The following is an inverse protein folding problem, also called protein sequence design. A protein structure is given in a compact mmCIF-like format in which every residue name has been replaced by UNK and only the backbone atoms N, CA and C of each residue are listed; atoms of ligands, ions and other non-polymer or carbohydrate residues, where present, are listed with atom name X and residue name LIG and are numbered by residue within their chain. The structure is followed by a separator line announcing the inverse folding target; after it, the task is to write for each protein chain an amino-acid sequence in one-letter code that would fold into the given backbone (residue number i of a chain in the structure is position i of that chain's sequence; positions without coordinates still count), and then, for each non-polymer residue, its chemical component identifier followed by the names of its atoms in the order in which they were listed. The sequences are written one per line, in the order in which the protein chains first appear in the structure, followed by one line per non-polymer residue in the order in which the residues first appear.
data_IF_713909071263
#
_entry.id   IF_713909071263
#
_cell.length_a   1.000
_cell.length_b   1.000
_cell.length_c   1.000
_cell.angle_alpha   90.00
_cell.angle_beta   90.00
_cell.angle_gamma   90.00
#
_symmetry.space_group_name_H-M   'P 1'
#
loop_
_entity.id
_entity.type
_entity.pdbx_description
1 polymer ?
#
# COMPACT_ATOMS: atom_id res chain seq x y z
N UNK A 1 20.68 14.44 -1.33
CA UNK A 1 19.99 14.29 -0.55
C UNK A 1 20.03 12.97 -0.44
N UNK A 2 20.82 12.88 0.74
CA UNK A 2 20.91 11.36 0.70
C UNK A 2 19.42 10.14 1.08
N UNK A 3 19.64 9.41 0.80
CA UNK A 3 18.50 8.41 0.70
C UNK A 3 17.84 8.23 2.44
N UNK A 4 16.42 7.98 2.49
CA UNK A 4 16.43 7.55 3.61
C UNK A 4 17.39 6.18 4.20
N UNK A 5 17.11 5.99 5.68
CA UNK A 5 18.15 4.62 5.92
C UNK A 5 17.32 4.00 5.98
N UNK A 6 18.26 2.82 6.28
CA UNK A 6 18.13 1.16 5.91
C UNK A 6 17.16 0.86 7.04
N UNK A 7 17.06 1.69 8.25
CA UNK A 7 16.49 1.26 9.55
C UNK A 7 15.06 2.04 9.44
N UNK A 8 14.56 3.00 8.92
CA UNK A 8 13.54 4.19 9.05
C UNK A 8 12.60 2.93 7.51
N UNK A 9 13.15 2.10 6.85
CA UNK A 9 11.87 1.49 5.45
C UNK A 9 11.40 0.12 6.68
N UNK A 10 12.48 -0.03 7.88
CA UNK A 10 12.05 -1.16 8.15
C UNK A 10 10.91 -1.13 9.56
N UNK A 11 10.97 0.24 9.91
CA UNK A 11 10.06 0.77 11.00
C UNK A 11 8.47 0.44 10.17
N UNK A 12 8.25 1.26 9.16
CA UNK A 12 7.65 1.23 8.31
C UNK A 12 6.33 -0.13 7.59
N UNK A 13 7.68 -1.12 7.26
CA UNK A 13 6.88 -2.91 7.13
C UNK A 13 6.56 -3.30 8.80
N UNK A 14 7.07 -2.93 9.62
CA UNK A 14 6.61 -3.22 11.49
C UNK A 14 5.55 -2.45 11.41
N UNK A 15 4.88 -1.33 11.20
CA UNK A 15 3.83 -0.48 11.60
C UNK A 15 2.63 -1.02 10.55
N UNK A 16 2.33 -2.10 9.42
CA UNK A 16 1.65 -3.05 9.24
C UNK A 16 1.29 -3.81 10.40
N UNK A 17 0.63 -3.47 11.36
CA UNK A 17 0.15 -4.05 12.45
C UNK A 17 -1.41 -4.41 11.46
N UNK A 18 -1.45 -5.73 10.83
CA UNK A 18 -2.38 -6.45 10.72
C UNK A 18 -3.84 -5.95 11.41
N UNK A 19 -4.62 -5.08 11.15
CA UNK A 19 -5.89 -5.19 11.77
C UNK A 19 -6.63 -6.70 11.33
N UNK A 20 -7.28 -7.21 12.36
CA UNK A 20 -7.94 -8.53 12.46
C UNK A 20 -9.05 -8.65 11.31
N UNK A 21 -9.15 -9.61 10.56
CA UNK A 21 -10.18 -9.80 9.66
C UNK A 21 -11.20 -9.23 10.59
N UNK A 22 -11.87 -9.58 11.20
CA UNK A 22 -13.30 -10.24 11.92
C UNK A 22 -13.71 -8.15 12.21
N UNK A 23 -12.40 -7.36 12.58
CA UNK A 23 -12.90 -6.15 12.45
C UNK A 23 -12.71 -5.34 11.37
N UNK A 24 -12.36 -5.62 10.51
CA UNK A 24 -12.34 -4.98 9.11
C UNK A 24 -13.91 -5.15 8.85
N UNK A 25 -14.22 -6.60 8.70
CA UNK A 25 -15.70 -7.08 8.46
C UNK A 25 -16.59 -6.43 8.80
N UNK A 26 -16.58 -6.41 9.98
CA UNK A 26 -17.71 -5.44 10.99
C UNK A 26 -17.78 -4.16 10.73
N UNK A 27 -17.02 -3.40 10.53
CA UNK A 27 -16.73 -2.09 10.47
C UNK A 27 -17.36 -1.82 8.84
N UNK A 28 -16.54 -2.34 7.38
CA UNK A 28 -17.56 -2.27 6.40
C UNK A 28 -18.72 -2.95 6.21
N UNK A 29 -19.16 -4.37 6.38
CA UNK A 29 -20.51 -4.70 6.05
C UNK A 29 -21.42 -3.16 5.91
N UNK A 30 -21.87 -2.99 6.30
CA UNK A 30 -23.16 -1.67 6.89
C UNK A 30 -22.62 -1.16 5.51
N UNK A 31 -21.50 -0.75 5.15
CA UNK A 31 -21.31 0.12 3.80
C UNK A 31 -21.95 -0.81 2.44
N UNK A 32 -21.32 -1.73 2.33
CA UNK A 32 -22.01 -3.07 1.47
C UNK A 32 -23.54 -2.85 1.45
N UNK A 33 -24.15 -3.33 2.71
CA UNK A 33 -25.52 -3.29 2.87
C UNK A 33 -26.37 -1.91 2.51
N UNK A 34 -25.80 -0.51 2.99
CA UNK A 34 -26.39 0.42 2.09
C UNK A 34 -25.97 0.82 0.50
N UNK A 35 -25.08 0.35 -0.11
CA UNK A 35 -24.85 0.16 -1.65
C UNK A 35 -26.14 0.44 -2.77
N UNK A 36 -26.49 1.17 -3.71
CA UNK A 36 -27.21 1.26 -4.39
C UNK A 36 -27.26 -0.18 -5.64
N UNK A 37 -25.49 -0.81 -5.55
CA UNK A 37 -24.97 -1.90 -6.11
C UNK A 37 -26.05 -3.15 -5.85
N UNK A 38 -27.05 -3.75 -6.55
CA UNK A 38 -27.49 -4.97 -5.20
C UNK A 38 -26.32 -6.31 -5.65
N UNK A 39 -25.38 -6.07 -6.13
CA UNK A 39 -24.23 -7.32 -6.39
C UNK A 39 -23.42 -7.14 -5.03
N UNK A 40 -23.02 -5.94 -4.63
CA UNK A 40 -21.71 -5.87 -4.20
C UNK A 40 -21.99 -6.35 -3.22
N UNK A 41 -22.81 -6.12 -2.54
CA UNK A 41 -22.92 -7.14 -0.93
C UNK A 41 -22.97 -8.25 -1.02
N UNK A 42 -22.81 -9.11 -1.86
CA UNK A 42 -22.75 -10.60 -2.15
C UNK A 42 -21.55 -11.14 -2.80
N UNK A 43 -21.13 -10.00 -3.45
CA UNK A 43 -19.46 -9.79 -4.05
C UNK A 43 -18.27 -9.62 -2.73
N UNK A 44 -18.77 -8.71 -1.75
CA UNK A 44 -18.10 -8.69 -0.78
C UNK A 44 -18.30 -9.96 -0.19
N UNK A 45 -19.53 -10.73 0.20
CA UNK A 45 -19.51 -12.09 1.05
C UNK A 45 -18.98 -13.01 0.58
N UNK A 46 -18.78 -13.50 -0.88
CA UNK A 46 -18.28 -14.38 -1.51
C UNK A 46 -16.49 -14.21 -1.10
N UNK A 47 -15.79 -12.74 -1.37
CA UNK A 47 -14.58 -12.20 -0.88
C UNK A 47 -14.41 -13.06 0.45
N UNK A 48 -15.40 -12.20 1.40
CA UNK A 48 -14.68 -13.12 2.76
C UNK A 48 -14.82 -14.63 3.06
N UNK A 49 -15.89 -15.33 2.41
CA UNK A 49 -15.70 -16.88 2.41
C UNK A 49 -14.56 -17.51 2.16
N UNK A 50 -13.72 -16.59 0.94
CA UNK A 50 -12.19 -16.54 0.16
C UNK A 50 -11.14 -16.42 1.24
N UNK A 51 -11.17 -15.31 1.88
CA UNK A 51 -10.54 -14.96 3.28
C UNK A 51 -10.52 -15.85 4.06
N UNK A 52 -11.94 -16.48 4.70
CA UNK A 52 -11.59 -17.74 5.83
C UNK A 52 -11.55 -18.79 5.24
N UNK A 53 -11.33 -19.21 3.94
CA UNK A 53 -10.70 -20.58 3.07
C UNK A 53 -9.63 -20.60 2.80
N UNK A 54 -8.45 -19.43 2.58
CA UNK A 54 -7.05 -19.29 2.44
C UNK A 54 -6.49 -18.29 2.98
N UNK A 55 -5.90 -18.71 3.97
CA UNK A 55 -5.12 -18.29 5.23
C UNK A 55 -3.69 -17.16 4.10
N UNK A 56 -3.51 -17.78 2.85
CA UNK A 56 -2.34 -16.90 1.51
C UNK A 56 -3.28 -15.56 1.21
N UNK A 57 -4.47 -15.99 0.86
CA UNK A 57 -5.22 -14.94 -0.05
C UNK A 57 -5.88 -13.61 0.91
N UNK A 58 -6.19 -14.06 2.90
CA UNK A 58 -6.61 -13.47 3.82
C UNK A 58 -5.01 -12.69 4.16
N UNK A 59 -3.92 -13.39 4.12
CA UNK A 59 -2.83 -12.63 4.51
C UNK A 59 -2.50 -11.67 3.50
N UNK A 60 -2.84 -12.03 2.33
CA UNK A 60 -2.48 -10.73 1.21
C UNK A 60 -3.29 -9.55 1.50
N UNK A 61 -4.49 -10.47 1.04
CA UNK A 61 -5.81 -9.05 0.96
C UNK A 61 -5.55 -7.90 2.36
N UNK A 62 -5.31 -8.38 3.80
CA UNK A 62 -5.14 -7.39 4.41
C UNK A 62 -4.19 -6.38 4.85
N UNK A 63 -2.84 -7.09 3.78
CA UNK A 63 -1.98 -6.34 3.49
C UNK A 63 -2.00 -5.22 2.47
N UNK A 64 -2.77 -5.63 1.39
CA UNK A 64 -3.74 -5.13 0.63
C UNK A 64 -4.60 -3.85 1.31
N UNK A 65 -5.64 -4.07 2.03
CA UNK A 65 -6.47 -3.01 3.13
C UNK A 65 -5.27 -2.28 2.98
N UNK A 66 -4.24 -2.75 4.24
CA UNK A 66 -3.65 -1.65 5.44
C UNK A 66 -2.66 -0.95 4.09
N UNK A 67 -1.87 -1.15 2.59
CA UNK A 67 -1.65 -0.66 1.89
C UNK A 67 -2.34 0.28 1.25
N UNK A 68 -3.40 0.35 0.94
CA UNK A 68 -4.46 0.81 0.17
C UNK A 68 -3.91 2.30 -0.09
N UNK A 69 -3.71 3.35 0.58
CA UNK A 69 -3.66 4.69 0.50
C UNK A 69 -2.27 4.94 0.04
N UNK A 70 -1.59 4.17 0.10
CA UNK A 70 -0.17 4.16 -0.19
C UNK A 70 0.00 3.93 -1.58
N UNK A 71 -0.84 2.81 -1.99
CA UNK A 71 -0.79 2.28 -3.36
C UNK A 71 -1.81 2.92 -4.28
N UNK A 72 -2.91 3.88 -3.66
CA UNK A 72 -3.34 5.45 -4.50
C UNK A 72 -2.38 6.03 -4.76
N UNK A 73 -1.59 6.13 -3.89
CA UNK A 73 -0.29 7.41 -4.44
C UNK A 73 0.96 6.95 -5.26
N UNK A 74 1.29 5.88 -5.22
CA UNK A 74 2.00 5.02 -5.86
C UNK A 74 1.41 5.23 -7.54
N UNK A 75 0.00 4.28 -7.37
CA UNK A 75 -0.24 4.68 -9.25
C UNK A 75 -0.85 5.35 -9.64
N UNK A 76 -0.95 6.92 -9.15
CA UNK A 76 -0.62 7.94 -9.48
C UNK A 76 0.62 8.49 -10.06
N UNK A 77 1.74 8.04 -9.22
CA UNK A 77 3.10 8.48 -9.58
C UNK A 77 3.86 7.81 -10.72
N UNK A 78 3.43 6.39 -10.62
CA UNK A 78 3.31 5.68 -12.18
C UNK A 78 2.63 6.27 -13.49
N UNK A 79 1.78 7.29 -12.91
CA UNK A 79 0.65 7.91 -13.92
C UNK A 79 0.01 6.51 -14.45
N UNK A 80 -0.41 5.98 -13.43
CA UNK A 80 -1.66 4.78 -14.00
C UNK A 80 -1.26 3.83 -15.48
N UNK A 81 -0.04 3.60 -15.08
CA UNK A 81 0.79 2.57 -16.45
C UNK A 81 0.37 1.44 -15.65
N UNK A 82 -0.73 0.59 -16.08
CA UNK A 82 -0.64 -0.59 -15.57
C UNK A 82 0.36 -1.83 -15.83
N UNK A 83 1.39 -1.46 -16.41
CA UNK A 83 2.27 -2.61 -16.48
C UNK A 83 3.55 -2.23 -15.40
N UNK A 84 3.94 -0.96 -15.44
CA UNK A 84 4.53 -0.34 -13.94
C UNK A 84 3.90 -0.81 -12.90
N UNK A 85 2.57 -0.61 -12.85
CA UNK A 85 2.19 -1.22 -11.38
C UNK A 85 1.84 -3.01 -11.29
N UNK A 86 1.84 -3.48 -11.71
CA UNK A 86 2.02 -5.03 -12.02
C UNK A 86 3.59 -5.13 -11.70
N UNK A 87 4.10 -4.20 -12.17
CA UNK A 87 5.75 -4.62 -12.01
C UNK A 87 5.95 -4.24 -10.46
N UNK A 88 5.95 -2.88 -10.21
CA UNK A 88 5.70 -2.65 -8.47
C UNK A 88 5.12 -3.63 -7.51
N UNK A 89 4.01 -4.48 -7.80
CA UNK A 89 3.43 -5.40 -6.90
C UNK A 89 4.31 -6.59 -7.04
N UNK A 90 4.93 -6.78 -8.08
CA UNK A 90 5.71 -7.98 -7.98
C UNK A 90 7.03 -7.63 -6.67
N UNK A 91 7.51 -6.66 -7.15
CA UNK A 91 8.33 -5.88 -5.99
C UNK A 91 8.03 -6.06 -5.06
N UNK A 92 6.75 -5.58 -4.55
CA UNK A 92 6.55 -5.53 -2.86
C UNK A 92 6.14 -7.09 -2.22
N UNK A 93 5.96 -8.28 -3.34
CA UNK A 93 6.06 -9.37 -2.97
C UNK A 93 4.57 -9.64 -2.20
N UNK A 94 3.69 -8.90 -1.92
CA UNK A 94 2.04 -8.93 -1.82
C UNK A 94 1.86 -10.52 -1.20
N UNK A 95 2.19 -11.70 -2.43
CA UNK A 95 1.57 -13.14 -2.11
C UNK A 95 2.74 -13.74 -1.64
N UNK A 96 3.70 -13.33 -1.10
CA UNK A 96 4.70 -13.77 -0.48
C UNK A 96 4.46 -13.83 1.35
N UNK A 97 4.19 -14.34 1.84
CA UNK A 97 3.69 -13.95 2.96
C UNK A 97 5.14 -14.28 4.17
N UNK A 98 6.20 -14.84 3.48
CA UNK A 98 7.69 -15.02 3.86
C UNK A 98 8.74 -14.46 3.75
N UNK A 99 8.27 -13.28 2.31
CA UNK A 99 9.54 -12.42 1.95
C UNK A 99 10.42 -11.77 3.05
N UNK A 100 11.18 -11.15 3.28
CA UNK A 100 12.39 -10.68 4.05
C UNK A 100 12.25 -9.31 3.69
N UNK A 101 12.35 -8.12 4.25
CA UNK A 101 12.53 -7.11 4.16
C UNK A 101 13.63 -6.63 3.14
N UNK A 102 14.65 -7.08 3.30
CA UNK A 102 15.78 -6.83 2.13
C UNK A 102 14.94 -7.47 1.04
N UNK A 103 14.50 -8.54 0.40
CA UNK A 103 14.58 -9.12 -0.03
C UNK A 103 13.21 -8.10 -0.92
N UNK A 104 12.24 -7.69 -0.15
CA UNK A 104 11.08 -6.86 -1.08
C UNK A 104 12.31 -5.26 -1.19
N UNK A 105 13.27 -5.01 -0.77
CA UNK A 105 14.15 -3.98 -0.41
C UNK A 105 15.00 -3.65 -1.93
N UNK A 106 15.35 -5.08 -2.07
CA UNK A 106 16.07 -5.42 -3.54
C UNK A 106 15.12 -5.25 -4.48
N UNK A 107 14.12 -5.90 -4.50
CA UNK A 107 12.96 -5.67 -5.53
C UNK A 107 12.49 -4.42 -5.92
N UNK A 108 12.60 -4.01 -4.75
CA UNK A 108 11.71 -1.97 -5.07
C UNK A 108 12.85 -1.58 -5.97
N UNK A 109 14.38 -1.47 -4.88
CA UNK A 109 15.02 -0.91 -5.42
C UNK A 109 15.73 -1.45 -7.07
N UNK A 110 15.73 -2.48 -7.38
CA UNK A 110 15.11 -2.94 -8.85
C UNK A 110 14.63 -2.41 -9.66
N UNK A 111 13.35 -2.56 -9.60
CA UNK A 111 12.20 -2.03 -10.13
C UNK A 111 12.29 -0.58 -10.14
N UNK A 112 12.63 0.36 -9.16
CA UNK A 112 13.11 1.83 -9.45
C UNK A 112 14.15 2.07 -10.45
N UNK A 113 15.32 1.28 -10.51
CA UNK A 113 16.28 1.41 -11.64
C UNK A 113 16.41 1.14 -13.22
N UNK A 114 15.20 -0.15 -12.79
CA UNK A 114 15.65 -0.74 -14.04
C UNK A 114 14.06 -0.50 -15.30
N UNK A 115 12.90 -0.44 -14.32
CA UNK A 115 11.84 0.02 -15.10
C UNK A 115 11.45 1.55 -15.19
N UNK A 116 11.45 2.10 -14.54
CA UNK A 116 11.06 3.52 -14.23
C UNK A 116 11.94 4.67 -15.24
N UNK A 117 11.76 5.20 -15.71
CA UNK A 117 12.22 6.32 -16.53
C UNK A 117 12.80 7.78 -15.14
N UNK A 118 13.77 8.44 -15.42
CA UNK A 118 14.28 9.41 -13.89
C UNK A 118 13.10 9.98 -13.98
N UNK A 119 11.29 10.34 -14.37
CA UNK A 119 10.40 11.47 -13.24
C UNK A 119 10.00 10.46 -13.44
N UNK A 120 9.47 9.32 -13.49
CA UNK A 120 8.37 8.30 -12.73
C UNK A 120 9.32 7.90 -11.51
N UNK A 121 10.58 7.50 -11.70
CA UNK A 121 11.23 7.13 -10.20
C UNK A 121 11.49 8.67 -9.13
N UNK A 122 11.87 9.69 -9.68
CA UNK A 122 11.53 10.95 -8.69
C UNK A 122 9.91 11.02 -8.09
N UNK A 123 9.39 10.49 -8.78
CA UNK A 123 7.96 10.55 -8.20
C UNK A 123 7.31 9.40 -7.30
N UNK A 124 7.86 8.12 -8.22
CA UNK A 124 7.74 7.05 -6.72
C UNK A 124 8.84 7.13 -5.55
N UNK A 125 9.76 8.17 -5.81
CA UNK A 125 10.62 8.56 -4.58
C UNK A 125 10.26 9.63 -3.50
N UNK A 126 9.27 10.28 -4.34
CA UNK A 126 8.48 11.51 -3.65
C UNK A 126 7.43 10.94 -2.69
N UNK A 127 6.86 9.42 -3.07
CA UNK A 127 6.08 9.00 -2.52
C UNK A 127 6.34 8.30 -1.23
N UNK A 128 7.54 7.53 -1.40
CA UNK A 128 8.12 6.90 0.00
C UNK A 128 8.97 7.46 0.75
N UNK A 129 9.18 8.81 0.59
CA UNK A 129 9.79 10.22 1.12
C UNK A 129 8.40 10.74 2.04
N UNK A 130 7.42 11.36 1.23
CA UNK A 130 6.17 11.21 2.01
C UNK A 130 5.71 10.45 3.07
N UNK A 131 5.90 9.76 3.02
CA UNK A 131 4.84 8.72 3.53
C UNK A 131 5.59 8.06 4.31
N UNK A 132 7.29 8.20 4.91
CA UNK A 132 7.81 8.12 6.02
C UNK A 132 7.97 9.29 6.50
N UNK A 133 7.92 10.40 6.06
CA UNK A 133 7.75 12.13 6.65
C UNK A 133 6.12 11.99 7.60
N UNK A 134 5.35 11.86 7.21
CA UNK A 134 4.06 10.79 7.64
C UNK A 134 3.75 9.94 9.23
N UNK A 135 4.47 9.29 8.61
CA UNK A 135 4.53 7.98 9.89
C UNK A 135 5.99 8.48 10.88
N UNK A 136 6.96 9.00 10.38
CA UNK A 136 8.03 9.54 11.53
C UNK A 136 7.23 10.41 12.33
N UNK A 137 6.89 12.08 11.37
CA UNK A 137 6.41 12.80 12.08
C UNK A 137 4.79 13.16 12.54
N UNK A 138 3.70 12.43 12.53
CA UNK A 138 2.43 11.90 12.24
C UNK A 138 2.35 12.83 11.38
N UNK A 139 2.60 13.71 10.27
CA UNK A 139 2.15 14.67 9.68
C UNK A 139 1.18 14.07 8.33
N UNK A 140 0.03 14.23 8.83
CA UNK A 140 -1.56 13.91 7.85
C UNK A 140 -1.09 14.80 6.95
N UNK A 141 -1.79 14.79 5.89
CA UNK A 141 -2.41 15.14 4.27
C UNK A 141 -2.96 16.76 4.92
N UNK A 142 -3.43 16.65 6.03
CA UNK A 142 -4.40 18.57 6.30
C UNK A 142 -2.78 19.09 6.77
N UNK A 143 -1.71 18.37 7.40
CA UNK A 143 -0.90 19.25 7.80
C UNK A 143 0.37 18.97 6.66
N UNK A 144 0.12 18.65 5.58
CA UNK A 144 1.23 18.81 4.61
C UNK A 144 0.27 19.94 4.00
N UNK A 145 -0.83 20.12 3.36
CA UNK A 145 -1.49 20.64 3.03
C UNK A 145 -0.64 22.11 3.41
N UNK A 146 -1.78 22.34 4.66
CA UNK A 146 -1.27 23.51 5.80
C UNK A 146 0.09 23.98 5.35
N UNK A 147 0.89 23.22 5.56
CA UNK A 147 2.22 23.12 5.40
C UNK A 147 2.67 24.22 3.52
N UNK A 148 2.51 23.27 2.59
CA UNK A 148 2.46 24.31 1.67
C UNK A 148 1.47 25.16 1.23
N UNK A 149 0.53 25.48 2.00
CA UNK A 149 -0.16 26.58 1.54
C UNK A 149 0.40 27.73 2.58
N UNK A 150 1.14 27.48 3.15
CA UNK A 150 2.16 29.05 4.38
C UNK A 150 3.37 28.99 3.79
N UNK A 151 3.74 28.76 2.38
CA UNK A 151 4.99 29.20 1.42
C UNK A 151 4.42 29.63 0.29
#
# INVERSE_FOLDING_TARGET
GSLPDEQDFEDFVATLTITPLHAVIENVVPFFRRSTDPDLLTKFQVMIRQCEQNSAFESTFMRVCDALDMLQRVEKALRFDKRLMDEYLRAMQFDNASASHQQVWNGLQRFLNEECDPITKRGMERVFAEQKASDEFGLSDEVLAVAYSLI
#
